data_IF_808729384432
#
_entry.id   IF_808729384432
#
_cell.length_a   1.000
_cell.length_b   1.000
_cell.length_c   1.000
_cell.angle_alpha   90.00
_cell.angle_beta   90.00
_cell.angle_gamma   90.00
#
_symmetry.space_group_name_H-M   'P 1'
#
loop_
_entity.id
_entity.type
_entity.pdbx_description
1 polymer ?
#
# COMPACT_ATOMS: atom_id res chain seq x y z
N UNK A 1 -15.43 -4.33 9.63
CA UNK A 1 -13.78 -3.94 9.23
C UNK A 1 -13.64 -5.21 8.04
N UNK A 2 -12.58 -4.10 7.14
CA UNK A 2 -12.77 -4.22 5.98
C UNK A 2 -10.78 -4.31 6.10
N UNK A 3 -10.38 -4.90 4.78
CA UNK A 3 -8.91 -4.80 3.86
C UNK A 3 -9.20 -4.67 2.62
N UNK A 4 -8.34 -3.60 2.62
CA UNK A 4 -8.05 -2.77 1.73
C UNK A 4 -6.77 -3.52 0.89
N UNK A 5 -6.01 -4.33 -0.28
CA UNK A 5 -5.05 -4.98 -0.35
C UNK A 5 -4.58 -4.50 -1.40
N UNK A 6 -3.27 -3.47 -1.17
CA UNK A 6 -2.78 -3.32 -2.67
C UNK A 6 -1.54 -4.31 -3.18
N UNK A 7 -1.61 -5.13 -4.46
CA UNK A 7 -0.38 -5.68 -4.91
C UNK A 7 0.24 -5.61 -6.06
N UNK A 8 1.74 -6.15 -5.99
CA UNK A 8 3.09 -5.42 -6.02
C UNK A 8 3.99 -6.15 -5.82
N UNK A 9 5.08 -5.74 -6.50
CA UNK A 9 6.92 -6.22 -6.24
C UNK A 9 7.27 -5.05 -5.52
N UNK A 10 8.10 -5.67 -4.47
CA UNK A 10 8.91 -4.73 -3.56
C UNK A 10 10.04 -4.53 -4.50
N UNK A 11 10.65 -3.14 -4.16
CA UNK A 11 12.29 -2.93 -4.73
C UNK A 11 11.79 -1.82 -5.52
N UNK A 12 12.95 -0.93 -6.07
CA UNK A 12 13.26 0.37 -6.98
C UNK A 12 12.77 0.03 -8.18
N UNK A 13 13.47 -1.26 -8.82
CA UNK A 13 13.59 -1.45 -10.18
C UNK A 13 11.85 -1.94 -10.57
N UNK A 14 11.05 -1.96 -9.57
CA UNK A 14 9.67 -2.25 -9.92
C UNK A 14 8.29 -0.87 -9.56
N UNK A 15 9.09 0.04 -9.47
CA UNK A 15 8.60 1.33 -8.73
C UNK A 15 7.87 1.87 -10.41
N UNK A 16 6.56 2.45 -10.48
CA UNK A 16 6.21 2.89 -11.77
C UNK A 16 5.52 1.98 -12.90
N UNK A 17 5.99 0.20 -12.24
CA UNK A 17 5.56 -1.03 -13.70
C UNK A 17 3.87 -0.92 -13.35
N UNK A 18 3.32 -1.51 -14.05
CA UNK A 18 1.84 -1.58 -14.17
C UNK A 18 1.26 -2.55 -13.47
N UNK A 19 2.10 -3.38 -12.68
CA UNK A 19 2.06 -4.46 -11.96
C UNK A 19 1.91 -3.84 -10.90
N UNK A 20 2.32 -2.89 -10.28
CA UNK A 20 3.00 -1.83 -9.00
C UNK A 20 1.41 -1.73 -8.85
N UNK A 21 0.31 -1.00 -9.70
CA UNK A 21 -0.67 -0.06 -9.56
C UNK A 21 -1.01 -0.61 -8.41
N UNK A 22 -1.63 -1.33 -7.98
CA UNK A 22 -2.04 -1.79 -6.21
C UNK A 22 -1.67 -1.29 -5.32
N UNK A 23 -0.16 -1.14 -5.29
CA UNK A 23 0.63 -0.29 -4.64
C UNK A 23 0.38 1.32 -4.46
N UNK A 24 0.55 1.95 -5.70
CA UNK A 24 0.04 3.12 -6.00
C UNK A 24 -1.49 3.23 -5.74
N UNK A 25 -2.28 2.92 -5.77
CA UNK A 25 -3.60 2.77 -5.05
C UNK A 25 -3.75 3.07 -3.77
N UNK A 26 -2.83 1.86 -3.18
CA UNK A 26 -2.55 2.06 -1.63
C UNK A 26 -1.88 3.41 -0.97
N UNK A 27 -0.77 3.97 -1.96
CA UNK A 27 -0.28 4.99 -1.67
C UNK A 27 -0.87 6.45 -1.56
N UNK A 28 -1.87 6.52 -2.83
CA UNK A 28 -2.48 7.51 -2.90
C UNK A 28 -3.86 7.19 -2.04
N UNK A 29 -4.60 6.42 -1.41
CA UNK A 29 -5.56 5.90 -0.08
C UNK A 29 -5.06 6.36 0.70
N UNK A 30 -3.71 6.04 1.21
CA UNK A 30 -2.92 6.01 1.98
C UNK A 30 -2.72 7.67 2.64
N UNK A 31 -2.36 8.22 1.71
CA UNK A 31 -1.79 9.88 1.52
C UNK A 31 -3.40 10.77 1.67
N UNK A 32 -4.58 10.36 1.32
CA UNK A 32 -5.83 10.84 0.80
C UNK A 32 -6.58 11.54 2.41
N UNK A 33 -6.15 9.82 2.97
CA UNK A 33 -7.04 9.56 4.47
C UNK A 33 -5.82 9.83 5.50
N UNK A 34 -4.93 10.10 5.25
CA UNK A 34 -3.64 10.39 6.60
C UNK A 34 -3.32 9.52 7.12
N UNK A 35 -3.10 7.93 6.63
CA UNK A 35 -3.04 6.77 7.15
C UNK A 35 -1.35 6.34 7.40
N UNK A 36 -0.82 6.16 7.85
CA UNK A 36 0.49 5.68 7.98
C UNK A 36 0.73 4.35 7.89
N UNK A 37 1.08 3.71 6.82
CA UNK A 37 1.35 2.29 5.94
C UNK A 37 2.93 1.89 6.63
N UNK A 38 3.47 2.09 7.88
CA UNK A 38 4.27 1.85 8.81
C UNK A 38 4.77 0.29 9.24
N UNK A 39 3.58 -0.32 9.24
CA UNK A 39 3.65 -1.70 10.16
C UNK A 39 4.45 -2.71 9.15
N UNK A 40 5.51 -3.45 9.29
CA UNK A 40 5.87 -4.41 8.47
C UNK A 40 5.64 -5.66 9.11
N UNK A 41 4.72 -6.39 9.02
CA UNK A 41 4.01 -7.38 9.11
C UNK A 41 3.46 -8.50 8.33
N UNK A 42 3.94 -10.17 8.32
CA UNK A 42 3.14 -11.30 7.95
C UNK A 42 3.77 -10.92 5.86
N UNK A 43 4.82 -10.06 5.90
CA UNK A 43 5.59 -9.90 5.01
C UNK A 43 4.98 -8.86 4.20
N UNK A 44 4.47 -8.08 4.56
CA UNK A 44 3.36 -6.85 3.78
C UNK A 44 3.74 -5.67 4.93
N UNK A 45 3.36 -4.29 4.23
CA UNK A 45 3.52 -3.26 5.33
C UNK A 45 1.85 -2.96 5.29
N UNK A 46 1.62 -2.34 6.20
CA UNK A 46 0.09 -2.33 6.62
C UNK A 46 0.00 -1.23 7.55
N UNK A 47 -1.11 -0.57 7.29
CA UNK A 47 -1.50 0.80 8.05
C UNK A 47 -3.44 0.39 8.10
N UNK A 48 -3.89 1.35 9.31
CA UNK A 48 -4.78 0.91 10.15
C UNK A 48 -5.56 2.70 9.76
N UNK A 49 -6.21 2.37 9.70
CA UNK A 49 -7.29 3.86 9.41
C UNK A 49 -8.60 3.95 9.25
N UNK A 50 -9.20 5.32 9.10
CA UNK A 50 -10.32 5.45 8.69
C UNK A 50 -10.80 6.35 7.26
N UNK A 51 -11.08 5.66 6.34
CA UNK A 51 -11.65 6.14 5.07
C UNK A 51 -13.40 7.17 5.23
#
# INVERSE_FOLDING_TARGET
MYIVAGLGNPGTQYAGTRHNAGFSCIDELADKYNISVDTAKHKGLIGKGVI
#
